data_IF_485540636600
#
_entry.id   IF_485540636600
#
_cell.length_a   1.000
_cell.length_b   1.000
_cell.length_c   1.000
_cell.angle_alpha   90.00
_cell.angle_beta   90.00
_cell.angle_gamma   90.00
#
_symmetry.space_group_name_H-M   'P 1'
#
loop_
_entity.id
_entity.type
_entity.pdbx_description
1 polymer ?
#
# COMPACT_ATOMS: atom_id res chain seq x y z
N UNK A 1 -3.63 29.81 -0.59
CA UNK A 1 -3.53 29.15 0.20
C UNK A 1 -3.90 28.47 -0.37
N UNK A 2 -3.62 28.29 0.17
CA UNK A 2 -3.34 27.12 0.11
C UNK A 2 -3.87 25.92 -0.28
N UNK A 3 -4.39 26.30 -0.20
CA UNK A 3 -4.88 25.28 -0.68
C UNK A 3 -4.09 23.98 -1.35
N UNK A 4 -3.22 24.01 -1.41
CA UNK A 4 -2.66 23.26 -1.93
C UNK A 4 -3.14 22.38 -0.59
N UNK A 5 -3.03 22.43 0.34
CA UNK A 5 -3.85 21.14 0.49
C UNK A 5 -2.54 20.70 1.57
N UNK A 6 -3.14 19.61 2.38
CA UNK A 6 -2.34 18.39 3.46
C UNK A 6 -1.45 17.73 2.63
N UNK A 7 -0.07 17.42 3.41
CA UNK A 7 0.54 16.89 2.54
C UNK A 7 0.40 15.05 2.66
N UNK A 8 1.12 14.14 1.98
CA UNK A 8 0.56 12.87 2.25
C UNK A 8 1.13 13.06 3.71
N UNK A 9 1.76 12.82 4.13
CA UNK A 9 2.97 12.96 4.84
C UNK A 9 2.02 12.75 6.17
N UNK A 10 1.15 13.91 6.10
CA UNK A 10 0.26 14.47 7.53
C UNK A 10 -0.66 13.16 7.55
N UNK A 11 -1.02 12.58 6.48
CA UNK A 11 -2.35 11.53 6.96
C UNK A 11 -1.90 10.12 6.85
N UNK A 12 -0.91 9.71 6.04
CA UNK A 12 -0.27 8.34 5.53
C UNK A 12 -0.10 7.27 7.37
N UNK A 13 -0.45 5.75 7.20
CA UNK A 13 0.57 5.36 7.98
C UNK A 13 1.60 5.03 8.06
N UNK A 14 2.42 5.66 9.24
CA UNK A 14 4.12 5.38 9.66
C UNK A 14 4.48 3.85 9.64
N UNK A 15 3.37 3.46 10.52
CA UNK A 15 4.17 2.01 10.71
C UNK A 15 3.63 1.03 9.68
N UNK A 16 4.19 1.25 8.25
CA UNK A 16 4.40 0.00 7.33
C UNK A 16 5.06 -0.86 7.63
N UNK A 17 4.19 -2.20 7.36
CA UNK A 17 4.58 -3.65 7.62
C UNK A 17 5.21 -3.68 6.01
N UNK A 18 6.27 -4.77 5.70
CA UNK A 18 6.90 -5.11 4.50
C UNK A 18 7.62 -6.82 5.13
N UNK A 19 7.35 -7.26 3.72
CA UNK A 19 7.80 -8.58 3.25
C UNK A 19 8.43 -8.81 2.64
N UNK A 20 9.41 -9.74 2.40
CA UNK A 20 10.31 -10.16 0.77
C UNK A 20 8.96 -10.43 -0.23
N UNK A 21 9.98 -10.72 -1.07
CA UNK A 21 9.09 -11.42 -2.10
C UNK A 21 8.70 -12.81 -1.78
N UNK A 22 9.91 -13.51 -1.30
CA UNK A 22 9.75 -14.99 -1.25
C UNK A 22 9.01 -15.40 0.23
N UNK A 23 7.84 -14.10 0.95
CA UNK A 23 7.03 -14.61 1.62
C UNK A 23 5.93 -15.34 1.51
N UNK A 24 5.57 -16.55 2.08
CA UNK A 24 4.33 -17.47 1.37
C UNK A 24 3.11 -16.35 1.41
N UNK A 25 2.27 -16.81 0.97
CA UNK A 25 0.73 -16.32 0.75
C UNK A 25 0.31 -16.29 2.52
N UNK A 26 0.73 -18.04 2.36
CA UNK A 26 0.09 -17.86 4.33
C UNK A 26 0.40 -17.22 5.20
N UNK A 27 2.01 -16.66 5.34
CA UNK A 27 2.77 -16.29 6.18
C UNK A 27 2.02 -14.64 5.95
N UNK A 28 1.87 -14.08 4.69
CA UNK A 28 0.98 -13.00 4.63
C UNK A 28 0.02 -12.18 4.93
N UNK A 29 -0.96 -13.54 4.35
CA UNK A 29 -2.24 -13.37 5.35
C UNK A 29 -2.15 -13.53 6.63
N UNK A 30 -1.39 -14.39 7.68
CA UNK A 30 -0.94 -14.40 8.87
C UNK A 30 -0.59 -12.96 9.22
N UNK A 31 0.02 -12.21 8.42
CA UNK A 31 0.50 -10.30 9.40
C UNK A 31 -0.42 -9.74 8.62
N UNK A 32 -1.53 -10.08 7.56
CA UNK A 32 -2.43 -9.01 8.05
C UNK A 32 -3.15 -9.27 8.83
N UNK A 33 -3.81 -10.38 9.29
CA UNK A 33 -5.10 -10.49 10.52
C UNK A 33 -4.44 -10.36 11.45
N UNK A 34 -3.09 -10.61 11.44
CA UNK A 34 -2.33 -10.45 13.14
C UNK A 34 -2.50 -8.33 13.12
N UNK A 35 -2.19 -7.90 12.18
CA UNK A 35 -2.45 -6.71 12.33
C UNK A 35 -3.22 -6.00 11.75
N UNK A 36 -4.25 -6.29 11.13
CA UNK A 36 -5.57 -6.08 11.20
C UNK A 36 -5.30 -4.42 9.89
N UNK A 37 -4.47 -4.83 8.81
CA UNK A 37 -4.44 -3.61 7.87
C UNK A 37 -4.41 -4.70 6.68
N UNK A 38 -4.84 -3.76 5.64
CA UNK A 38 -5.02 -4.17 4.49
C UNK A 38 -4.36 -4.39 3.41
N UNK A 39 -3.33 -3.79 3.17
CA UNK A 39 -1.64 -4.00 2.38
C UNK A 39 -0.60 -4.21 2.97
N UNK A 40 0.86 -5.16 2.21
CA UNK A 40 2.02 -4.79 2.72
C UNK A 40 3.00 -4.40 1.53
N UNK A 41 4.05 -3.62 2.19
CA UNK A 41 4.52 -3.47 0.94
C UNK A 41 5.79 -4.35 0.93
N UNK A 42 6.50 -4.91 -0.60
CA UNK A 42 7.15 -5.65 -0.74
C UNK A 42 8.76 -5.48 -1.25
N UNK A 43 9.61 -5.52 -0.37
CA UNK A 43 10.71 -4.75 -0.61
C UNK A 43 11.92 -6.20 -0.85
N UNK A 44 12.62 -5.73 -1.84
CA UNK A 44 13.71 -6.40 -2.03
C UNK A 44 14.85 -6.19 -0.87
N UNK A 45 15.67 -6.98 -1.40
CA UNK A 45 17.11 -7.35 -0.50
C UNK A 45 17.62 -5.65 -0.07
N UNK A 46 17.64 -5.11 -0.64
CA UNK A 46 18.65 -4.03 -0.71
C UNK A 46 17.35 -2.49 -0.32
N UNK A 47 16.16 -3.02 -0.07
CA UNK A 47 15.28 -2.10 0.75
C UNK A 47 14.60 -1.65 -0.50
N UNK A 48 14.39 -1.62 -1.99
CA UNK A 48 14.10 -0.82 -2.32
C UNK A 48 12.71 -1.61 -2.46
N UNK A 49 10.97 -1.00 -2.99
CA UNK A 49 9.92 -1.57 -3.30
C UNK A 49 10.22 -2.14 -4.54
N UNK A 50 9.59 -3.61 -4.34
CA UNK A 50 9.47 -4.51 -5.51
C UNK A 50 7.86 -4.58 -5.89
N UNK A 51 7.19 -4.18 -5.03
CA UNK A 51 5.78 -4.43 -5.25
C UNK A 51 4.73 -4.51 -4.33
N UNK A 52 3.54 -4.22 -4.11
CA UNK A 52 2.34 -4.12 -3.03
C UNK A 52 1.30 -5.23 -3.25
N UNK A 53 1.19 -5.57 -2.10
CA UNK A 53 0.09 -6.94 -2.06
C UNK A 53 -0.93 -6.52 -0.87
N UNK A 54 -2.29 -6.63 -1.69
CA UNK A 54 -3.01 -6.16 -0.44
C UNK A 54 -4.47 -7.08 -0.57
N UNK A 55 -5.71 -6.93 0.22
CA UNK A 55 -6.20 -8.06 1.03
C UNK A 55 -7.43 -8.52 -0.39
N UNK A 56 -7.40 -7.17 -1.22
CA UNK A 56 -7.90 -7.91 -2.67
C UNK A 56 -7.31 -8.86 -3.10
N UNK A 57 -5.85 -8.50 -2.97
CA UNK A 57 -5.01 -10.00 -4.34
C UNK A 57 -5.29 -11.27 -3.51
N UNK A 58 -5.49 -10.93 -2.03
CA UNK A 58 -5.40 -12.67 -1.43
C UNK A 58 -7.43 -13.23 -1.98
N UNK A 59 -8.20 -12.12 -2.15
CA UNK A 59 -9.14 -12.77 -2.14
C UNK A 59 -9.24 -13.05 -3.70
N UNK A 60 -9.18 -12.22 -4.57
CA UNK A 60 -8.43 -13.60 -6.43
C UNK A 60 -7.89 -14.57 -6.10
N UNK A 61 -6.90 -14.39 -5.31
CA UNK A 61 -6.40 -15.95 -5.29
C UNK A 61 -6.60 -16.96 -4.38
N UNK A 62 -7.43 -16.51 -3.77
CA UNK A 62 -8.69 -17.40 -2.86
C UNK A 62 -9.94 -17.90 -3.90
N UNK A 63 -10.35 -16.78 -4.55
CA UNK A 63 -11.57 -16.97 -5.44
C UNK A 63 -10.96 -18.24 -6.80
N UNK A 64 -9.42 -18.28 -7.20
CA UNK A 64 -9.72 -18.74 -7.80
C UNK A 64 -9.06 -20.38 -7.76
N UNK A 65 -9.32 -20.60 -6.23
CA UNK A 65 -9.15 -22.00 -6.33
C UNK A 65 -7.93 -23.00 -6.61
N UNK A 66 -6.79 -22.19 -7.25
CA UNK A 66 -6.05 -22.84 -7.60
C UNK A 66 -4.39 -22.72 -6.97
N UNK A 67 -4.47 -22.08 -5.19
CA UNK A 67 -3.31 -21.81 -5.03
C UNK A 67 -2.44 -23.40 -4.18
N UNK A 68 -1.05 -23.17 -4.86
CA UNK A 68 -0.08 -23.86 -4.25
C UNK A 68 -0.16 -24.12 -2.83
N UNK A 69 0.23 -24.78 -2.09
CA UNK A 69 1.02 -24.84 -0.84
C UNK A 69 2.14 -24.53 -1.15
N UNK A 70 2.87 -23.01 -0.53
CA UNK A 70 4.14 -22.98 -0.53
C UNK A 70 4.14 -21.70 -1.82
N UNK A 71 3.41 -21.31 -2.23
CA UNK A 71 3.43 -20.40 -3.25
C UNK A 71 3.78 -18.94 -2.65
N UNK A 72 4.44 -18.08 -3.41
CA UNK A 72 4.91 -16.71 -2.73
C UNK A 72 4.29 -15.12 -3.09
N UNK A 73 4.68 -14.75 -2.36
CA UNK A 73 3.51 -13.52 -2.80
C UNK A 73 3.99 -13.01 -4.44
N UNK A 74 5.13 -12.93 -4.59
CA UNK A 74 6.12 -12.37 -5.50
C UNK A 74 5.15 -12.42 -7.24
N UNK A 75 4.26 -13.89 -6.68
CA UNK A 75 3.59 -14.63 -7.95
C UNK A 75 2.40 -13.96 -8.34
N UNK A 76 1.60 -12.48 -7.30
CA UNK A 76 -0.10 -12.39 -6.85
C UNK A 76 1.04 -10.96 -6.16
N UNK A 77 1.88 -10.35 -6.50
CA UNK A 77 1.78 -8.83 -5.85
C UNK A 77 1.73 -7.49 -7.25
N UNK A 78 1.17 -6.70 -6.83
CA UNK A 78 1.23 -6.08 -8.22
C UNK A 78 2.97 -5.16 -8.01
N UNK A 79 3.51 -5.32 -9.39
CA UNK A 79 5.16 -4.77 -9.90
C UNK A 79 4.63 -3.29 -9.96
N UNK A 80 4.04 -2.51 -11.17
CA UNK A 80 4.03 -1.56 -11.34
C UNK A 80 3.25 -0.89 -9.94
N UNK A 81 4.07 -0.16 -8.88
CA UNK A 81 3.56 0.45 -7.95
C UNK A 81 3.58 2.14 -8.46
N UNK A 82 1.97 2.49 -8.01
CA UNK A 82 2.31 3.69 -8.07
C UNK A 82 2.42 4.49 -6.88
N UNK A 83 3.40 5.20 -6.71
CA UNK A 83 3.62 5.97 -5.38
C UNK A 83 3.29 7.28 -5.53
N UNK A 84 3.23 8.04 -4.17
CA UNK A 84 3.57 9.30 -4.06
C UNK A 84 4.40 10.00 -2.97
N UNK A 85 4.74 11.06 -3.18
CA UNK A 85 5.53 11.91 -2.30
C UNK A 85 5.44 12.39 -1.28
N UNK A 86 6.72 12.41 0.00
CA UNK A 86 5.65 12.94 1.56
C UNK A 86 5.19 14.21 1.13
N UNK A 87 5.53 14.61 -0.32
CA UNK A 87 5.35 15.98 -0.08
C UNK A 87 3.97 16.65 -1.33
N UNK A 88 3.78 15.36 -2.06
CA UNK A 88 2.75 15.47 -2.49
C UNK A 88 1.44 15.83 -1.61
N UNK A 89 0.49 16.82 -2.27
CA UNK A 89 -1.27 17.21 -1.66
C UNK A 89 -1.61 15.67 -1.41
N UNK A 90 -2.53 15.42 -0.30
CA UNK A 90 -3.71 14.90 -0.91
C UNK A 90 -4.58 14.57 -1.72
N UNK A 91 -4.78 16.02 -2.23
CA UNK A 91 -5.40 16.12 -3.98
C UNK A 91 -4.32 15.17 -4.93
N UNK A 92 -3.68 15.27 -4.91
CA UNK A 92 -2.09 14.80 -5.92
C UNK A 92 -2.62 13.36 -5.86
N UNK A 93 -2.34 12.93 -4.52
CA UNK A 93 -2.48 11.27 -3.96
C UNK A 93 -4.01 10.85 -4.67
N UNK A 94 -5.04 11.62 -4.32
CA UNK A 94 -6.76 11.10 -4.45
C UNK A 94 -6.48 11.08 -5.86
N UNK A 95 -5.72 12.11 -6.60
CA UNK A 95 -6.10 11.66 -8.49
C UNK A 95 -5.50 10.54 -8.54
N UNK A 96 -4.40 10.01 -7.78
CA UNK A 96 -3.62 8.66 -8.58
C UNK A 96 -4.43 7.54 -8.18
N UNK A 97 -4.94 7.75 -7.11
CA UNK A 97 -5.51 6.35 -6.69
C UNK A 97 -7.22 6.47 -7.51
N UNK A 98 -7.81 7.70 -7.84
CA UNK A 98 -8.51 7.34 -9.03
C UNK A 98 -8.38 6.88 -10.26
N UNK A 99 -7.40 7.60 -10.73
CA UNK A 99 -6.67 7.43 -12.55
C UNK A 99 -6.55 6.10 -12.09
N UNK A 100 -5.67 5.25 -11.55
CA UNK A 100 -5.39 3.94 -11.58
C UNK A 100 -6.23 3.16 -10.64
N UNK A 101 -7.20 3.17 -10.00
CA UNK A 101 -8.35 2.44 -9.58
C UNK A 101 -7.67 1.47 -8.46
N UNK A 102 -6.75 2.30 -7.56
CA UNK A 102 -5.76 1.88 -6.58
C UNK A 102 -6.83 2.29 -5.28
N UNK A 103 -6.81 1.90 -4.11
CA UNK A 103 -6.91 2.22 -2.76
C UNK A 103 -5.69 2.59 -1.77
N UNK A 104 -4.85 2.05 -1.96
CA UNK A 104 -3.80 1.96 -1.45
C UNK A 104 -2.29 2.62 -2.08
N UNK A 105 -1.56 3.47 -1.35
CA UNK A 105 -0.46 3.93 -2.09
C UNK A 105 0.20 4.51 -1.18
N UNK A 106 1.62 3.70 -1.33
CA UNK A 106 2.95 3.92 -0.67
C UNK A 106 3.38 5.38 -1.00
N UNK A 107 3.85 5.83 0.12
CA UNK A 107 4.36 7.09 0.09
C UNK A 107 5.87 6.99 0.42
N UNK A 108 6.68 7.69 -0.53
CA UNK A 108 8.28 7.55 -0.42
C UNK A 108 8.52 9.14 -0.33
N UNK A 109 9.79 9.25 0.34
CA UNK A 109 10.13 9.77 0.48
C UNK A 109 11.20 10.48 -0.93
N UNK A 110 12.40 11.88 -0.59
CA UNK A 110 13.32 12.11 -1.65
C UNK A 110 14.28 11.26 -1.74
N UNK A 111 14.50 10.32 -1.07
CA UNK A 111 15.40 9.47 -1.63
C UNK A 111 14.80 7.82 -2.19
N UNK A 112 13.33 8.15 -1.98
CA UNK A 112 12.88 6.77 -2.61
C UNK A 112 12.46 5.74 -1.69
N UNK A 113 12.94 5.78 -0.32
CA UNK A 113 12.74 5.19 0.65
C UNK A 113 11.10 5.16 0.76
N UNK A 114 10.49 3.99 0.54
CA UNK A 114 8.92 3.85 1.22
C UNK A 114 8.90 4.45 3.43
N UNK A 115 8.12 5.39 3.23
CA UNK A 115 8.02 5.85 4.81
C UNK A 115 6.35 5.46 5.29
N UNK A 116 5.77 5.44 4.32
CA UNK A 116 3.66 5.52 4.71
C UNK A 116 3.72 4.43 3.98
N UNK A 117 2.74 4.51 4.22
CA UNK A 117 1.23 4.04 3.41
C UNK A 117 0.10 5.02 3.63
N UNK A 118 -0.48 4.84 2.31
CA UNK A 118 -2.05 6.03 2.60
C UNK A 118 -3.00 5.21 1.62
N UNK A 119 -4.08 5.22 2.45
CA UNK A 119 -5.31 4.94 1.83
C UNK A 119 -6.54 5.61 1.63
N UNK A 120 -7.48 5.16 0.80
CA UNK A 120 -8.63 5.53 0.81
C UNK A 120 -9.40 5.92 1.85
N UNK A 121 -9.23 5.39 3.01
CA UNK A 121 -9.86 5.89 4.26
C UNK A 121 -8.97 6.51 5.08
N UNK A 122 -8.05 6.82 4.80
CA UNK A 122 -7.02 7.62 5.32
C UNK A 122 -7.84 9.37 5.05
N UNK A 123 -8.09 9.04 3.76
CA UNK A 123 -8.15 10.63 3.15
C UNK A 123 -9.51 10.96 3.62
N UNK A 124 -10.81 9.53 3.40
CA UNK A 124 -12.02 9.72 3.74
C UNK A 124 -12.45 10.69 5.70
N UNK A 125 -11.73 9.82 6.05
CA UNK A 125 -11.46 9.91 7.38
C UNK A 125 -11.43 11.52 7.85
N UNK A 126 -10.44 11.81 7.04
CA UNK A 126 -9.76 13.41 7.14
C UNK A 126 -10.94 14.12 6.81
N UNK A 127 -11.80 13.92 5.48
CA UNK A 127 -12.65 14.89 5.45
C UNK A 127 -13.72 14.59 5.99
N UNK A 128 -14.01 14.16 6.80
CA UNK A 128 -15.39 13.66 7.14
C UNK A 128 -14.85 14.81 8.87
N UNK A 129 -13.85 14.59 9.13
CA UNK A 129 -13.39 15.46 10.40
C UNK A 129 -13.04 16.99 10.62
N UNK A 130 -12.87 17.45 9.02
CA UNK A 130 -12.97 18.76 8.64
C UNK A 130 -14.15 19.40 8.41
N UNK A 131 -15.09 18.23 8.30
CA UNK A 131 -16.66 18.81 8.01
C UNK A 131 -17.38 19.59 8.98
#
# INVERSE_FOLDING_TARGET
MDREGVPAEQLMTTDIVTVSPETTVEDAVDILLEKNIGSLGVVDDDGSLAGVVTSNDFLHVISGGDRDDGATIDEFMTRDVVTTNTNDSIQTAAAKMITNGISHLPVENDEEEIVGMLSTTDITAYSVSRA
#
